data_IF_755632024606
#
_entry.id   IF_755632024606
#
_cell.length_a   1.000
_cell.length_b   1.000
_cell.length_c   1.000
_cell.angle_alpha   90.00
_cell.angle_beta   90.00
_cell.angle_gamma   90.00
#
_symmetry.space_group_name_H-M   'P 1'
#
loop_
_entity.id
_entity.type
_entity.pdbx_description
1 polymer ?
#
# COMPACT_ATOMS: atom_id res chain seq x y z
N UNK A 1 20.29 19.74 7.27
CA UNK A 1 19.46 19.70 9.09
C UNK A 1 19.26 18.73 9.25
N UNK A 2 18.78 18.93 10.62
CA UNK A 2 17.96 17.23 11.18
C UNK A 2 16.78 17.41 10.47
N UNK A 3 15.98 16.34 10.18
CA UNK A 3 14.94 16.22 10.27
C UNK A 3 13.99 16.58 11.26
N UNK A 4 12.87 16.88 11.25
CA UNK A 4 12.04 17.53 12.40
C UNK A 4 10.89 15.82 12.76
N UNK A 5 11.00 15.95 14.29
CA UNK A 5 9.63 15.22 14.22
C UNK A 5 8.49 15.87 14.64
N UNK A 6 7.25 15.45 13.98
CA UNK A 6 6.10 16.81 13.82
C UNK A 6 5.08 15.98 14.92
N UNK A 7 5.11 15.25 15.62
CA UNK A 7 4.30 14.46 16.64
C UNK A 7 3.80 15.29 17.49
N UNK A 8 2.73 15.79 17.83
CA UNK A 8 1.74 16.36 18.59
C UNK A 8 1.48 18.08 17.98
N UNK A 9 2.27 18.02 16.70
CA UNK A 9 1.82 19.13 15.72
C UNK A 9 0.68 18.95 14.37
N UNK A 10 0.17 20.26 14.49
CA UNK A 10 -1.24 20.13 13.07
C UNK A 10 -0.05 20.14 11.61
N UNK A 11 -0.28 19.49 10.69
CA UNK A 11 0.22 19.20 9.59
C UNK A 11 -0.13 20.68 9.15
N UNK A 12 0.83 20.86 8.11
CA UNK A 12 0.88 22.07 7.03
C UNK A 12 -0.23 22.34 6.57
N UNK A 13 -0.87 24.14 6.53
CA UNK A 13 -1.73 24.25 5.80
C UNK A 13 -1.37 24.30 3.95
N UNK A 14 -1.52 23.34 2.86
CA UNK A 14 -1.34 23.85 1.80
C UNK A 14 -2.34 23.41 1.10
N UNK A 15 -2.53 24.13 -0.84
CA UNK A 15 -3.14 23.52 -1.36
C UNK A 15 -3.20 22.59 -2.26
N UNK A 16 -3.20 21.42 -2.51
CA UNK A 16 -2.42 20.52 -3.62
C UNK A 16 -3.10 20.68 -5.02
N UNK A 17 -2.12 21.54 -6.33
CA UNK A 17 -3.03 21.20 -7.46
C UNK A 17 -3.31 19.84 -7.90
N UNK A 18 -4.18 19.45 -7.94
CA UNK A 18 -5.00 18.16 -8.96
C UNK A 18 -5.48 17.50 -10.07
N UNK A 19 -5.17 16.94 -10.86
CA UNK A 19 -5.94 16.39 -11.96
C UNK A 19 -6.89 15.59 -11.75
N UNK A 20 -8.77 15.57 -12.06
CA UNK A 20 -9.52 14.40 -11.39
C UNK A 20 -9.99 14.73 -13.01
N UNK A 21 -9.43 13.02 -13.87
CA UNK A 21 -9.92 13.36 -15.23
C UNK A 21 -9.28 14.38 -16.26
N UNK A 22 -10.55 15.28 -16.70
CA UNK A 22 -9.48 16.64 -17.71
C UNK A 22 -9.87 17.55 -16.62
N UNK A 23 -10.10 17.41 -15.36
CA UNK A 23 -10.69 19.07 -14.76
C UNK A 23 -9.43 19.17 -13.54
N UNK A 24 -8.68 20.35 -13.10
CA UNK A 24 -8.11 20.57 -12.32
C UNK A 24 -9.04 20.62 -11.00
N UNK A 25 -8.60 20.28 -10.10
CA UNK A 25 -9.11 20.00 -8.73
C UNK A 25 -8.02 20.70 -7.81
N UNK A 26 -8.38 21.49 -6.91
CA UNK A 26 -7.53 22.03 -6.12
C UNK A 26 -8.26 21.10 -4.46
N UNK A 27 -7.38 20.19 -3.68
CA UNK A 27 -7.56 19.46 -2.52
C UNK A 27 -7.16 20.15 -1.83
N UNK A 28 -7.10 20.69 -0.76
CA UNK A 28 -6.86 21.21 0.82
C UNK A 28 -6.11 20.23 1.55
N UNK A 29 -5.26 20.43 1.92
CA UNK A 29 -5.22 20.18 3.39
C UNK A 29 -6.32 19.46 4.54
N UNK A 30 -7.21 20.54 5.30
CA UNK A 30 -8.13 20.19 5.31
C UNK A 30 -9.27 19.28 5.18
N UNK A 31 -9.66 19.40 3.69
CA UNK A 31 -10.28 18.00 2.79
C UNK A 31 -9.70 17.11 3.17
N UNK A 32 -8.40 16.66 2.95
CA UNK A 32 -7.64 15.65 3.69
C UNK A 32 -7.92 15.15 5.05
N UNK A 33 -7.51 16.06 6.42
CA UNK A 33 -7.39 15.50 7.17
C UNK A 33 -8.57 15.80 8.30
N UNK A 34 -9.42 17.22 8.24
CA UNK A 34 -10.58 17.43 9.24
C UNK A 34 -11.32 16.62 9.60
N UNK A 35 -11.18 16.14 10.87
CA UNK A 35 -12.13 15.25 11.58
C UNK A 35 -11.82 13.96 11.13
N UNK A 36 -10.62 13.44 10.43
CA UNK A 36 -10.17 11.87 9.80
C UNK A 36 -9.46 11.54 10.74
N UNK A 37 -9.28 10.24 10.47
CA UNK A 37 -8.16 9.68 10.85
C UNK A 37 -7.27 9.17 9.23
N UNK A 38 -5.98 9.36 9.38
CA UNK A 38 -5.66 9.70 7.77
C UNK A 38 -4.02 8.86 8.09
N UNK A 39 -3.83 7.59 7.66
CA UNK A 39 -2.14 7.53 7.98
C UNK A 39 -2.01 7.82 6.40
N UNK A 40 -0.77 8.35 6.46
CA UNK A 40 -0.03 9.37 4.94
C UNK A 40 1.59 8.05 4.91
N UNK A 41 1.79 8.27 4.09
CA UNK A 41 3.55 7.73 4.05
C UNK A 41 3.98 8.59 2.84
N UNK A 42 5.29 9.12 2.79
CA UNK A 42 6.00 9.90 1.85
C UNK A 42 6.65 9.50 1.32
N UNK A 43 7.41 9.61 -0.01
CA UNK A 43 8.31 8.77 -0.33
C UNK A 43 9.14 9.77 -1.19
N UNK A 44 10.52 9.62 -1.71
CA UNK A 44 11.81 10.54 -2.64
C UNK A 44 10.94 10.73 -4.13
N UNK A 45 10.57 10.03 -4.40
CA UNK A 45 9.49 10.02 -6.32
C UNK A 45 9.20 8.73 -6.63
N UNK A 46 7.88 9.46 -7.42
CA UNK A 46 7.14 8.14 -8.44
C UNK A 46 8.21 7.62 -9.09
N UNK A 47 7.37 6.34 -9.43
CA UNK A 47 8.48 5.30 -10.14
C UNK A 47 9.98 4.89 -9.70
N UNK A 48 10.12 5.21 -8.50
CA UNK A 48 11.89 4.93 -8.18
C UNK A 48 11.62 3.28 -7.51
N UNK A 49 12.36 2.68 -7.36
CA UNK A 49 12.03 1.33 -7.35
C UNK A 49 11.36 0.43 -6.10
N UNK A 50 11.95 1.23 -4.70
CA UNK A 50 11.35 0.12 -3.72
C UNK A 50 10.18 1.34 -3.39
N UNK A 51 9.75 2.27 -3.66
CA UNK A 51 8.38 2.97 -3.90
C UNK A 51 7.42 2.25 -4.56
N UNK A 52 7.69 1.83 -5.77
CA UNK A 52 6.73 0.75 -6.65
C UNK A 52 6.94 -0.15 -6.63
N UNK A 53 7.91 -1.41 -5.66
CA UNK A 53 8.08 -2.64 -5.24
C UNK A 53 7.41 -3.33 -4.49
N UNK A 54 7.21 -1.82 -3.22
CA UNK A 54 7.11 -2.39 -1.78
C UNK A 54 6.23 -1.34 -1.40
N UNK A 55 6.58 -0.45 -1.00
CA UNK A 55 6.13 0.31 -0.13
C UNK A 55 4.95 0.98 -0.60
N UNK A 56 4.13 1.66 -1.60
CA UNK A 56 2.83 2.07 -2.08
C UNK A 56 1.79 0.30 -2.12
N UNK A 57 2.35 -0.71 -2.49
CA UNK A 57 1.72 -1.91 -3.02
C UNK A 57 1.35 -2.62 -1.18
N UNK A 58 2.26 -2.59 -0.77
CA UNK A 58 2.15 -3.03 0.79
C UNK A 58 1.04 -1.89 1.53
N UNK A 59 0.36 -0.53 1.64
CA UNK A 59 -0.29 -0.12 2.04
C UNK A 59 -1.43 -0.02 1.40
N UNK A 60 -1.60 -0.46 0.22
CA UNK A 60 -2.82 -1.03 -1.17
C UNK A 60 -3.16 -2.19 -0.61
N UNK A 61 -2.47 -3.46 -0.11
CA UNK A 61 -2.50 -4.85 0.20
C UNK A 61 -3.53 -4.89 1.61
N UNK A 62 -2.87 -4.10 2.47
CA UNK A 62 -3.74 -3.41 3.51
C UNK A 62 -4.76 -3.09 4.17
N UNK A 63 -4.89 -2.21 2.86
CA UNK A 63 -6.19 -0.76 3.42
C UNK A 63 -7.42 -1.41 3.67
N UNK A 64 -7.45 -1.87 3.43
CA UNK A 64 -8.88 -3.15 4.24
C UNK A 64 -8.77 -3.33 5.52
N UNK A 65 -7.72 -3.71 6.07
CA UNK A 65 -7.45 -3.80 7.78
C UNK A 65 -7.17 -2.31 8.20
N UNK A 66 -6.31 -1.27 7.78
CA UNK A 66 -6.19 -0.28 8.21
C UNK A 66 -7.87 0.52 8.57
N UNK A 67 -8.88 0.09 7.35
CA UNK A 67 -10.27 1.00 7.83
C UNK A 67 -11.02 0.12 8.94
N UNK A 68 -10.77 -1.11 8.47
CA UNK A 68 -11.28 -1.87 10.03
C UNK A 68 -10.84 -1.52 11.13
N UNK A 69 -9.44 -0.68 11.68
CA UNK A 69 -9.17 0.02 12.49
C UNK A 69 -9.28 1.22 13.00
N UNK A 70 -10.49 1.69 11.63
CA UNK A 70 -11.32 3.33 11.73
C UNK A 70 -10.69 4.40 11.49
N UNK A 71 -9.08 3.71 10.51
CA UNK A 71 -8.14 4.62 9.22
C UNK A 71 -9.65 4.96 8.35
N UNK A 72 -9.64 6.32 7.85
CA UNK A 72 -10.44 7.13 6.86
C UNK A 72 -10.42 7.02 5.32
N UNK A 73 -8.20 7.16 5.73
CA UNK A 73 -8.03 7.48 4.38
C UNK A 73 -6.66 7.28 4.43
N UNK A 74 -6.13 6.17 3.66
CA UNK A 74 -4.55 6.46 3.04
C UNK A 74 -3.81 7.50 2.31
N UNK A 75 -2.74 7.77 2.24
CA UNK A 75 -2.33 9.00 1.40
C UNK A 75 -1.04 8.37 1.06
N UNK A 76 -0.85 8.42 -0.05
CA UNK A 76 0.90 9.29 -0.58
C UNK A 76 1.01 9.86 -0.38
N UNK A 77 2.14 10.93 -0.58
CA UNK A 77 2.68 11.49 -0.86
C UNK A 77 3.98 11.65 -1.37
N UNK A 78 3.84 12.50 -2.40
CA UNK A 78 5.79 12.69 -2.93
C UNK A 78 5.82 13.81 -3.94
N UNK A 79 6.63 14.32 -3.61
CA UNK A 79 7.29 15.73 -4.16
C UNK A 79 7.25 15.56 -6.10
N UNK A 80 5.89 15.31 -6.40
CA UNK A 80 5.75 15.17 -8.04
C UNK A 80 4.72 15.91 -8.75
N UNK A 81 4.42 16.70 -9.58
CA UNK A 81 3.45 17.09 -10.14
C UNK A 81 2.16 15.74 -10.39
N UNK A 82 1.11 16.42 -10.10
CA UNK A 82 -0.12 15.88 -10.75
C UNK A 82 -0.27 14.35 -12.13
N UNK A 83 0.32 15.01 -12.70
CA UNK A 83 0.64 13.92 -14.20
C UNK A 83 1.34 12.95 -14.10
N UNK A 84 3.01 13.09 -13.25
CA UNK A 84 3.23 12.01 -12.92
C UNK A 84 2.42 10.78 -11.77
N UNK A 85 2.15 11.84 -10.91
CA UNK A 85 1.44 10.90 -9.35
C UNK A 85 0.22 10.18 -10.40
N UNK A 86 -0.51 10.91 -11.18
CA UNK A 86 -1.76 9.96 -11.62
C UNK A 86 -1.07 8.83 -12.93
N UNK A 87 -0.37 9.39 -13.49
CA UNK A 87 0.42 7.96 -14.02
C UNK A 87 1.03 7.02 -13.74
N UNK A 88 2.21 7.34 -12.49
CA UNK A 88 2.27 6.02 -11.88
C UNK A 88 1.20 5.68 -10.62
N UNK A 89 -0.22 6.42 -10.29
CA UNK A 89 -1.11 5.78 -9.24
C UNK A 89 -1.64 4.37 -10.40
N UNK A 90 -1.74 4.86 -12.11
CA UNK A 90 -2.24 3.71 -12.66
C UNK A 90 -1.67 2.81 -12.84
N UNK A 91 0.08 2.87 -13.36
CA UNK A 91 1.16 1.86 -13.27
C UNK A 91 0.82 0.98 -11.99
N UNK A 92 0.85 1.59 -10.74
CA UNK A 92 0.66 0.83 -10.14
C UNK A 92 -0.41 0.05 -9.05
N UNK A 93 -1.32 0.03 -9.84
CA UNK A 93 -2.97 -0.95 -9.95
C UNK A 93 -3.07 -0.28 -7.89
N UNK A 94 -2.79 1.17 -7.81
CA UNK A 94 -3.34 1.02 -6.00
C UNK A 94 -4.44 1.71 -6.07
N UNK A 95 -5.86 1.11 -6.35
CA UNK A 95 -6.62 1.64 -6.44
C UNK A 95 -7.46 2.31 -4.51
N UNK A 96 -6.71 1.71 -3.66
CA UNK A 96 -7.18 1.65 -2.18
C UNK A 96 -6.29 3.21 -1.81
N UNK A 97 -5.69 3.77 -2.59
CA UNK A 97 -4.46 4.61 -1.61
C UNK A 97 -4.71 5.73 -2.68
N UNK A 98 -4.67 7.08 -1.70
CA UNK A 98 -5.47 8.13 -2.65
C UNK A 98 -3.62 9.23 -2.73
N UNK A 99 -3.42 9.28 -3.84
CA UNK A 99 -1.76 9.96 -4.27
C UNK A 99 -2.17 11.47 -4.12
N UNK A 100 -0.90 12.15 -3.53
CA UNK A 100 -1.13 13.33 -3.15
C UNK A 100 0.19 13.93 -4.00
N UNK A 101 -0.11 15.05 -4.80
CA UNK A 101 1.31 15.73 -6.06
C UNK A 101 1.33 17.30 -5.15
N UNK A 102 2.70 16.79 -4.18
CA UNK A 102 3.39 17.83 -3.60
C UNK A 102 4.35 18.37 -4.56
N UNK A 103 3.91 18.97 -5.74
CA UNK A 103 4.72 19.57 -7.04
C UNK A 103 6.45 20.28 -6.59
N UNK A 104 5.36 21.60 -5.69
CA UNK A 104 6.41 22.45 -5.24
C UNK A 104 7.07 22.02 -3.97
N UNK A 105 6.90 21.01 -3.17
CA UNK A 105 7.62 20.21 -2.02
C UNK A 105 7.05 21.35 -0.71
N UNK A 106 5.55 21.93 -0.75
CA UNK A 106 5.43 23.07 0.23
C UNK A 106 4.63 22.40 1.14
N UNK A 107 4.29 20.84 1.01
CA UNK A 107 3.46 20.20 2.69
C UNK A 107 4.67 19.53 2.87
N UNK A 108 5.66 18.82 2.06
CA UNK A 108 6.99 18.01 2.37
C UNK A 108 8.01 19.50 3.32
N UNK A 109 7.80 20.78 2.97
CA UNK A 109 8.67 21.45 3.60
C UNK A 109 8.69 22.07 4.97
N UNK A 110 6.87 21.97 4.73
CA UNK A 110 6.21 22.43 6.03
C UNK A 110 6.53 21.17 7.11
N UNK A 111 6.33 20.35 6.94
CA UNK A 111 6.64 19.07 7.41
C UNK A 111 8.03 18.71 8.12
N UNK A 112 8.83 19.42 7.47
CA UNK A 112 10.46 19.26 7.94
C UNK A 112 11.28 18.18 6.91
N UNK A 113 10.67 17.36 6.22
CA UNK A 113 11.17 16.34 5.23
C UNK A 113 11.69 16.73 4.16
N UNK A 114 11.74 18.63 3.91
CA UNK A 114 12.07 18.09 2.08
C UNK A 114 13.69 17.98 2.31
N UNK A 115 14.40 17.46 1.41
CA UNK A 115 16.37 16.82 1.75
C UNK A 115 15.89 17.25 0.22
N UNK A 116 17.48 17.74 -0.07
CA UNK A 116 17.95 17.46 -1.25
C UNK A 116 18.62 16.28 -2.23
N UNK A 117 18.61 15.83 -2.98
CA UNK A 117 18.55 14.53 -3.68
C UNK A 117 19.53 14.78 -5.06
N UNK A 118 20.13 15.61 -5.03
CA UNK A 118 20.93 16.34 -6.45
C UNK A 118 22.08 15.40 -6.99
N UNK A 119 22.30 14.63 -5.88
CA UNK A 119 23.58 13.71 -6.80
C UNK A 119 22.58 12.16 -7.11
N UNK A 120 20.97 12.31 -7.17
CA UNK A 120 20.52 11.53 -8.04
C UNK A 120 19.78 11.97 -9.37
N UNK A 121 20.32 13.44 -9.33
CA UNK A 121 19.38 14.42 -10.32
C UNK A 121 18.03 14.91 -10.17
N UNK A 122 17.75 14.34 -8.64
CA UNK A 122 16.34 14.67 -8.44
C UNK A 122 15.70 16.05 -8.03
N UNK A 123 16.64 16.97 -7.07
CA UNK A 123 16.38 18.18 -7.35
C UNK A 123 15.68 18.20 -5.17
N UNK A 124 15.27 18.79 -4.88
CA UNK A 124 14.37 18.38 -3.63
C UNK A 124 13.39 17.74 -3.68
N UNK A 125 13.67 16.84 -2.66
CA UNK A 125 12.37 15.59 -2.49
C UNK A 125 11.83 15.50 -1.44
N UNK A 126 10.52 15.12 -1.08
CA UNK A 126 10.75 13.99 0.35
C UNK A 126 11.47 12.82 0.82
N UNK A 127 11.50 13.33 2.26
CA UNK A 127 12.70 12.46 2.49
C UNK A 127 11.41 10.97 3.16
N UNK A 128 12.01 9.72 3.11
CA UNK A 128 10.68 8.74 3.31
C UNK A 128 10.45 8.79 4.83
N UNK A 129 8.98 8.65 4.90
CA UNK A 129 8.69 8.40 6.45
C UNK A 129 7.01 7.83 6.11
N UNK A 130 6.44 7.71 7.19
CA UNK A 130 5.24 6.98 7.33
C UNK A 130 4.23 7.79 8.86
N UNK A 131 3.39 8.36 8.84
CA UNK A 131 2.93 9.36 9.81
C UNK A 131 1.12 8.91 10.09
N UNK A 132 0.78 8.56 11.60
CA UNK A 132 -1.19 8.26 11.75
C UNK A 132 -0.94 10.13 12.06
N UNK A 133 -2.36 10.42 11.36
CA UNK A 133 -2.75 11.72 11.42
C UNK A 133 -4.37 11.71 12.20
N UNK A 134 -4.38 12.32 13.15
CA UNK A 134 -5.51 12.50 13.32
C UNK A 134 -6.56 13.81 13.70
N UNK A 135 -7.36 14.32 13.22
CA UNK A 135 -8.12 16.01 12.70
C UNK A 135 -7.12 16.64 12.46
N UNK A 136 -5.87 16.63 11.92
CA UNK A 136 -4.54 17.43 11.31
C UNK A 136 -3.75 17.40 12.28
N UNK A 137 -3.85 16.53 13.37
CA UNK A 137 -2.40 16.68 14.71
C UNK A 137 -2.07 15.28 14.06
N UNK A 138 -0.53 14.93 14.03
CA UNK A 138 0.39 14.15 13.47
C UNK A 138 0.42 13.85 15.35
N UNK A 139 -0.05 12.21 15.34
CA UNK A 139 -0.21 11.35 16.49
C UNK A 139 1.26 10.60 16.64
N UNK A 140 1.52 10.04 15.46
CA UNK A 140 2.65 9.40 15.62
C UNK A 140 3.49 9.54 14.05
N UNK A 141 4.83 9.63 14.00
CA UNK A 141 5.89 9.35 12.83
C UNK A 141 7.00 8.60 13.21
N UNK A 142 6.80 8.03 11.77
CA UNK A 142 8.02 6.90 11.42
C UNK A 142 8.88 7.63 10.39
N UNK A 143 10.03 8.24 10.72
CA UNK A 143 10.92 9.14 9.99
C UNK A 143 11.62 8.03 9.69
N UNK A 144 12.05 7.82 8.51
CA UNK A 144 13.10 6.62 8.02
C UNK A 144 14.77 6.89 8.32
N UNK A 145 15.95 6.22 9.37
CA UNK A 145 16.69 6.71 9.57
C UNK A 145 17.60 7.30 8.45
N UNK A 146 18.63 8.21 8.73
CA UNK A 146 19.88 8.89 7.71
C UNK A 146 20.66 8.06 7.12
N UNK A 147 20.26 7.11 6.58
CA UNK A 147 21.77 6.10 5.74
C UNK A 147 21.97 6.19 5.16
N UNK A 148 23.09 5.42 4.53
CA UNK A 148 23.31 5.58 2.84
C UNK A 148 22.48 4.87 2.27
N UNK A 149 22.04 5.06 0.53
CA UNK A 149 20.57 4.49 -0.14
C UNK A 149 19.28 4.73 -0.25
N UNK A 150 18.67 4.11 -0.16
CA UNK A 150 16.70 4.40 0.39
C UNK A 150 16.68 3.31 1.36
N UNK A 151 16.26 4.08 2.44
CA UNK A 151 16.05 3.25 4.06
C UNK A 151 14.90 3.59 3.45
N UNK A 152 14.18 1.98 4.19
CA UNK A 152 13.47 1.31 4.05
C UNK A 152 12.51 0.30 5.39
N UNK A 153 12.92 0.85 6.63
CA UNK A 153 12.95 0.24 8.07
C UNK A 153 11.84 0.57 8.84
N UNK A 154 11.23 1.25 8.90
CA UNK A 154 10.19 1.96 9.90
C UNK A 154 8.82 2.17 9.35
N UNK A 155 8.92 2.76 8.48
CA UNK A 155 7.83 3.96 7.58
C UNK A 155 6.92 2.50 6.54
N UNK A 156 7.07 1.35 6.51
CA UNK A 156 6.15 0.24 5.89
C UNK A 156 4.35 0.32 6.83
N UNK A 157 3.94 -0.35 6.41
CA UNK A 157 2.74 -0.32 6.63
C UNK A 157 2.64 -1.59 7.67
N UNK A 158 3.69 -2.38 7.38
CA UNK A 158 2.94 -3.62 8.64
C UNK A 158 3.48 -2.66 10.28
N UNK A 159 4.98 -1.80 10.28
CA UNK A 159 4.89 -0.95 11.13
C UNK A 159 3.89 -0.08 11.49
N UNK A 160 3.29 0.37 10.52
CA UNK A 160 1.97 1.83 11.18
C UNK A 160 0.85 0.90 11.32
N UNK A 161 0.59 -0.31 10.85
CA UNK A 161 -0.74 -1.41 11.41
C UNK A 161 -0.16 -1.62 12.67
N UNK A 162 0.97 -2.52 13.03
CA UNK A 162 1.46 -2.64 14.37
C UNK A 162 1.25 -1.84 15.50
N UNK A 163 1.35 -0.46 15.03
CA UNK A 163 1.45 0.90 16.05
C UNK A 163 -0.39 0.89 16.11
N UNK A 164 -0.90 0.78 15.57
CA UNK A 164 -2.34 1.26 15.66
C UNK A 164 -3.37 -0.26 16.29
N UNK A 165 -2.37 -1.00 16.14
CA UNK A 165 -3.11 -2.86 16.78
C UNK A 165 -1.51 -3.49 17.09
N UNK A 166 -1.42 -3.10 18.30
CA UNK A 166 -0.37 -4.28 19.12
C UNK A 166 -0.16 -5.77 18.46
N UNK A 167 -1.69 -6.26 18.54
CA UNK A 167 -1.97 -7.54 18.34
C UNK A 167 -1.79 -8.24 17.12
N UNK A 168 -1.86 -7.08 16.05
CA UNK A 168 -2.02 -7.52 14.71
C UNK A 168 -0.94 -8.10 14.32
N UNK A 169 -0.86 -9.72 13.87
CA UNK A 169 0.19 -10.73 13.16
C UNK A 169 -0.12 -10.19 11.59
N UNK A 170 0.74 -10.58 10.92
CA UNK A 170 1.04 -10.42 9.18
C UNK A 170 0.20 -12.20 8.86
N UNK A 171 -1.22 -11.97 8.00
CA UNK A 171 -0.96 -13.31 7.76
C UNK A 171 -0.69 -13.62 6.44
N UNK A 172 -0.26 -15.05 6.28
CA UNK A 172 0.28 -15.41 5.51
C UNK A 172 -0.25 -15.26 3.76
N UNK A 173 0.34 -14.92 3.13
CA UNK A 173 0.24 -14.42 1.88
C UNK A 173 -0.07 -16.15 1.30
N UNK A 174 -1.68 -15.66 0.59
CA UNK A 174 -2.34 -16.56 -0.21
C UNK A 174 -2.55 -16.51 -1.54
N UNK A 175 -2.40 -17.10 -2.26
CA UNK A 175 -2.42 -17.32 -4.13
C UNK A 175 -3.57 -18.14 -4.27
N UNK A 176 -4.79 -18.09 -5.09
CA UNK A 176 -5.44 -19.06 -5.56
C UNK A 176 -5.62 -18.89 -6.97
N UNK A 177 -4.71 -19.96 -8.43
CA UNK A 177 -5.31 -20.22 -9.62
C UNK A 177 -6.44 -20.58 -9.37
N UNK A 178 -7.55 -19.86 -10.56
CA UNK A 178 -8.97 -20.11 -10.41
C UNK A 178 -9.42 -20.35 -11.71
N UNK A 179 -10.33 -20.48 -12.44
CA UNK A 179 -11.13 -20.50 -14.12
C UNK A 179 -12.62 -19.91 -13.97
N UNK A 180 -12.79 -19.03 -14.97
CA UNK A 180 -14.17 -18.84 -15.04
C UNK A 180 -15.24 -19.50 -14.86
N UNK A 181 -16.06 -19.83 -14.46
CA UNK A 181 -17.21 -21.06 -14.20
C UNK A 181 -16.93 -22.32 -13.06
N UNK A 182 -15.79 -22.03 -12.74
CA UNK A 182 -15.58 -23.25 -11.51
C UNK A 182 -15.95 -22.84 -10.46
N UNK A 183 -16.65 -24.18 -10.22
CA UNK A 183 -17.70 -24.50 -8.85
C UNK A 183 -16.72 -24.37 -7.74
N UNK A 184 -15.78 -25.91 -8.19
CA UNK A 184 -14.50 -25.78 -6.88
C UNK A 184 -14.16 -24.63 -6.64
N UNK A 185 -13.99 -23.81 -7.43
CA UNK A 185 -12.81 -22.03 -7.46
C UNK A 185 -13.62 -21.58 -6.34
N UNK A 186 -15.02 -21.25 -6.63
CA UNK A 186 -15.67 -20.56 -6.34
C UNK A 186 -16.28 -20.91 -4.69
N UNK A 187 -16.21 -22.22 -3.94
CA UNK A 187 -16.13 -22.85 -2.91
C UNK A 187 -14.80 -22.59 -2.12
N UNK A 188 -12.99 -22.85 -2.87
CA UNK A 188 -12.11 -22.69 -2.24
C UNK A 188 -12.00 -20.80 -1.57
N UNK A 189 -12.49 -20.24 -2.38
CA UNK A 189 -12.59 -18.72 -2.39
C UNK A 189 -13.48 -18.28 -1.25
N UNK A 190 -14.60 -19.01 -1.21
CA UNK A 190 -15.58 -18.83 -0.21
C UNK A 190 -14.98 -19.13 1.22
N UNK A 191 -14.47 -20.37 1.40
CA UNK A 191 -13.53 -21.06 2.67
C UNK A 191 -12.35 -20.07 2.75
N UNK A 192 -11.86 -19.55 2.02
CA UNK A 192 -10.98 -18.22 2.39
C UNK A 192 -11.21 -17.31 2.86
N UNK A 193 -12.90 -16.59 2.47
CA UNK A 193 -13.53 -15.45 2.92
C UNK A 193 -13.71 -15.73 4.25
N UNK A 194 -14.56 -16.95 4.64
CA UNK A 194 -14.53 -17.37 5.79
C UNK A 194 -13.55 -17.20 6.87
N UNK A 195 -12.57 -17.99 6.73
CA UNK A 195 -11.48 -17.84 7.56
C UNK A 195 -10.68 -16.66 7.42
N UNK A 196 -11.19 -15.41 7.18
CA UNK A 196 -10.82 -14.16 7.09
C UNK A 196 -9.09 -14.29 5.76
N UNK A 197 -8.97 -14.93 5.53
CA UNK A 197 -7.70 -15.28 4.93
C UNK A 197 -8.42 -14.09 3.23
N UNK A 198 -7.29 -12.78 3.27
CA UNK A 198 -7.19 -12.36 2.11
C UNK A 198 -6.12 -13.28 0.90
N UNK A 199 -6.36 -13.27 -0.58
CA UNK A 199 -5.53 -14.01 -1.24
C UNK A 199 -5.82 -12.89 -2.81
N UNK A 200 -4.91 -13.34 -3.50
CA UNK A 200 -4.69 -13.29 -4.84
C UNK A 200 -5.56 -14.09 -5.97
N UNK A 201 -6.62 -13.60 -7.14
CA UNK A 201 -6.82 -15.05 -7.73
C UNK A 201 -6.33 -14.45 -8.90
N UNK A 202 -5.39 -15.65 -9.36
CA UNK A 202 -4.47 -15.59 -10.87
C UNK A 202 -6.10 -16.42 -11.52
N UNK A 203 -6.23 -15.83 -12.88
CA UNK A 203 -7.59 -16.39 -13.44
C UNK A 203 -6.50 -17.04 -14.99
N UNK A 204 -7.37 -18.05 -15.24
CA UNK A 204 -6.73 -18.83 -16.34
C UNK A 204 -7.44 -18.25 -17.45
N UNK A 205 -6.65 -17.84 -18.66
CA UNK A 205 -7.02 -17.10 -19.46
C UNK A 205 -7.31 -15.50 -19.64
N UNK A 206 -6.73 -14.78 -18.62
CA UNK A 206 -6.72 -13.49 -18.36
C UNK A 206 -5.14 -13.76 -18.11
N UNK A 207 -4.91 -14.13 -17.05
CA UNK A 207 -3.38 -13.91 -15.97
C UNK A 207 -2.41 -14.67 -16.53
N UNK A 208 -2.89 -15.89 -16.23
CA UNK A 208 -1.84 -17.12 -16.72
C UNK A 208 -3.01 -18.22 -17.81
N UNK A 209 -2.11 -19.07 -17.83
CA UNK A 209 -2.20 -20.48 -18.75
C UNK A 209 -2.30 -21.40 -18.20
N UNK A 210 -2.80 -22.80 -18.64
CA UNK A 210 -2.49 -24.12 -18.00
C UNK A 210 -0.92 -24.85 -17.79
N UNK A 211 -0.63 -23.71 -18.65
CA UNK A 211 1.06 -24.35 -18.54
C UNK A 211 1.70 -23.72 -17.07
N UNK A 212 1.20 -22.66 -16.17
CA UNK A 212 1.55 -22.08 -15.47
C UNK A 212 1.23 -23.17 -14.17
N UNK A 213 -0.21 -23.43 -14.47
CA UNK A 213 -0.68 -24.14 -13.50
C UNK A 213 0.47 -26.12 -13.30
N UNK A 214 0.73 -26.40 -14.23
CA UNK A 214 1.47 -27.43 -14.43
C UNK A 214 2.78 -27.24 -13.92
N UNK A 215 3.66 -26.31 -14.95
CA UNK A 215 4.98 -26.11 -14.05
C UNK A 215 5.47 -25.45 -12.62
N UNK A 216 3.66 -24.87 -11.74
CA UNK A 216 3.99 -24.54 -10.42
C UNK A 216 3.75 -25.70 -9.62
N UNK A 217 2.42 -25.86 -9.82
CA UNK A 217 1.73 -27.10 -8.92
C UNK A 217 1.80 -28.56 -9.12
N UNK A 218 2.39 -29.14 -10.46
CA UNK A 218 1.90 -30.03 -11.12
C UNK A 218 0.89 -30.80 -11.50
N UNK A 219 0.38 -30.09 -11.22
CA UNK A 219 -1.43 -30.32 -11.48
C UNK A 219 -1.83 -29.93 -12.43
N UNK A 220 -2.67 -30.66 -12.77
CA UNK A 220 -3.81 -30.28 -14.44
C UNK A 220 -4.79 -29.00 -13.84
N UNK A 221 -5.66 -29.20 -12.83
CA UNK A 221 -6.80 -28.84 -12.53
C UNK A 221 -7.03 -27.37 -11.57
N UNK A 222 -7.83 -26.75 -11.68
CA UNK A 222 -8.10 -25.80 -11.06
C UNK A 222 -9.65 -25.73 -10.11
N UNK A 223 -9.02 -25.30 -8.63
CA UNK A 223 -8.57 -24.61 -8.13
C UNK A 223 -7.13 -24.68 -7.80
N UNK A 224 -5.99 -24.55 -7.87
CA UNK A 224 -4.27 -24.21 -6.57
C UNK A 224 -4.69 -23.61 -6.19
N UNK A 225 -4.06 -23.73 -4.72
CA UNK A 225 -4.17 -23.03 -3.94
C UNK A 225 -2.85 -23.27 -3.09
N UNK A 226 -2.39 -21.76 -2.37
CA UNK A 226 -0.80 -21.65 -2.30
C UNK A 226 -1.05 -20.94 -0.82
N UNK A 227 -0.42 -21.35 0.09
CA UNK A 227 -0.41 -20.45 1.50
C UNK A 227 0.81 -20.50 2.27
N UNK A 228 1.04 -19.00 2.47
CA UNK A 228 2.68 -18.75 2.71
C UNK A 228 3.98 -19.67 2.51
N UNK A 229 3.80 -19.71 1.14
CA UNK A 229 4.79 -20.17 -0.04
C UNK A 229 4.46 -21.61 0.21
N UNK A 230 3.85 -22.52 0.68
CA UNK A 230 3.80 -23.55 -0.06
C UNK A 230 2.34 -24.46 -0.30
N UNK A 231 1.98 -24.59 -1.81
CA UNK A 231 1.38 -25.71 -2.16
C UNK A 231 0.15 -26.19 -1.81
N UNK A 232 -1.05 -25.99 -1.43
CA UNK A 232 -1.91 -26.65 -0.66
C UNK A 232 -2.83 -27.63 -1.26
N UNK A 233 -3.07 -27.51 -2.68
CA UNK A 233 -4.01 -28.06 -3.65
C UNK A 233 -4.87 -27.49 -3.81
N UNK A 234 -6.18 -28.32 -4.54
CA UNK A 234 -7.48 -28.44 -4.60
C UNK A 234 -8.65 -27.39 -3.37
N UNK A 235 -9.64 -27.43 -3.71
CA UNK A 235 -10.71 -27.33 -3.15
C UNK A 235 -10.69 -28.11 -2.04
N UNK A 236 -10.50 -29.48 -2.45
CA UNK A 236 -11.11 -30.43 -0.94
C UNK A 236 -9.52 -30.77 -0.17
N UNK A 237 -8.42 -30.27 -0.59
CA UNK A 237 -7.07 -30.28 -0.20
C UNK A 237 -6.97 -28.94 1.05
N UNK A 238 -7.47 -27.67 0.04
CA UNK A 238 -7.49 -26.48 1.00
C UNK A 238 -8.85 -27.15 2.65
N UNK A 239 -9.84 -27.80 2.32
CA UNK A 239 -10.73 -28.14 3.35
C UNK A 239 -10.05 -28.89 4.77
N UNK A 240 -9.27 -29.53 3.88
CA UNK A 240 -8.32 -30.81 5.01
C UNK A 240 -7.09 -30.16 5.47
N UNK A 241 -7.01 -29.42 4.96
CA UNK A 241 -5.74 -28.28 5.61
C UNK A 241 -6.32 -27.15 6.60
N UNK A 242 -7.78 -27.17 6.68
CA UNK A 242 -8.24 -26.08 7.50
C UNK A 242 -8.95 -26.90 8.40
N UNK A 243 -9.22 -28.40 8.35
CA UNK A 243 -9.89 -29.19 9.40
C UNK A 243 -8.84 -29.94 10.39
N UNK A 244 -7.36 -29.92 10.04
CA UNK A 244 -6.33 -30.60 10.95
C UNK A 244 -5.68 -29.18 11.25
N UNK A 245 -5.87 -27.99 11.53
CA UNK A 245 -5.23 -26.79 12.26
C UNK A 245 -6.42 -25.87 12.90
#
# INVERSE_FOLDING_TARGET
MSLKDMTGQKVPSVTFHTRQGDAWVDVTTDEIFNNKKVVVFSLPGAFTPTCSSTHLPRYNELAKEFYALGVDEIVCVSVNDTFVMNAWKEDQESENVTVIPDGNGDFTRGMGMLVSKNDLGFGDRSWRYSMFVNNGVVEKMFIEPQEPGDPFKVSDADTMIKYLNPSWEAKPSVSIITKPGCPFCSKAKALLEVKGLPYEEIILGKDASTTSVRAITGRTSVPQVFIGGKHIGGSDDLQAYFDVK
#
